data_IF_017955598731
#
_entry.id   IF_017955598731
#
_cell.length_a   1.000
_cell.length_b   1.000
_cell.length_c   1.000
_cell.angle_alpha   90.00
_cell.angle_beta   90.00
_cell.angle_gamma   90.00
#
_symmetry.space_group_name_H-M   'P 1'
#
loop_
_entity.id
_entity.type
_entity.pdbx_description
1 polymer ?
#
# COMPACT_ATOMS: atom_id res chain seq x y z
N UNK A 1 -22.89 -13.72 -13.10
CA UNK A 1 -21.54 -14.00 -12.40
C UNK A 1 -21.50 -13.81 -10.60
N UNK A 2 -20.86 -14.55 -10.25
CA UNK A 2 -20.60 -13.90 -8.88
C UNK A 2 -19.12 -14.04 -8.32
N UNK A 3 -18.61 -12.96 -8.38
CA UNK A 3 -17.18 -12.62 -7.86
C UNK A 3 -16.76 -12.79 -6.63
N UNK A 4 -16.05 -13.72 -5.98
CA UNK A 4 -15.23 -13.86 -4.71
C UNK A 4 -14.07 -13.36 -4.64
N UNK A 5 -13.46 -12.92 -5.27
CA UNK A 5 -11.86 -12.92 -4.81
C UNK A 5 -11.20 -11.74 -5.01
N UNK A 6 -11.96 -10.44 -4.66
CA UNK A 6 -12.01 -9.23 -4.56
C UNK A 6 -11.02 -8.71 -3.55
N UNK A 7 -10.47 -9.60 -2.77
CA UNK A 7 -9.36 -9.99 -2.02
C UNK A 7 -7.57 -10.03 -3.25
N UNK A 8 -7.79 -10.54 -4.13
CA UNK A 8 -6.80 -10.25 -5.06
C UNK A 8 -6.78 -9.64 -6.18
N UNK A 9 -7.98 -8.58 -6.33
CA UNK A 9 -8.11 -7.79 -7.31
C UNK A 9 -9.62 -7.52 -7.28
N UNK A 10 -10.02 -6.03 -7.04
CA UNK A 10 -11.47 -5.73 -7.46
C UNK A 10 -11.79 -6.54 -8.81
N UNK A 11 -13.00 -6.69 -9.43
CA UNK A 11 -13.01 -6.93 -10.60
C UNK A 11 -13.82 -5.81 -11.30
N UNK A 12 -14.78 -5.20 -10.57
CA UNK A 12 -16.46 -4.12 -11.22
C UNK A 12 -15.35 -3.11 -10.22
N UNK A 13 -14.24 -2.41 -11.19
CA UNK A 13 -14.18 -0.71 -10.97
C UNK A 13 -15.41 -0.03 -11.06
N UNK A 14 -15.01 0.95 -10.28
CA UNK A 14 -16.09 2.03 -10.30
C UNK A 14 -15.85 2.71 -11.92
N UNK A 15 -16.63 3.22 -12.72
CA UNK A 15 -16.73 3.72 -14.07
C UNK A 15 -16.15 5.28 -14.09
N UNK A 16 -15.81 6.34 -13.33
CA UNK A 16 -15.32 7.01 -13.04
C UNK A 16 -13.40 6.73 -12.94
N UNK A 17 -13.09 5.27 -12.49
CA UNK A 17 -11.51 4.99 -12.74
C UNK A 17 -11.54 5.09 -13.94
N UNK A 18 -11.88 4.11 -14.88
CA UNK A 18 -11.87 4.26 -16.19
C UNK A 18 -11.62 5.60 -16.99
N UNK A 19 -12.53 6.27 -17.02
CA UNK A 19 -12.75 7.96 -17.11
C UNK A 19 -11.82 8.71 -17.15
N UNK A 20 -10.84 8.54 -15.54
CA UNK A 20 -9.56 9.47 -15.33
C UNK A 20 -8.81 8.95 -15.91
N UNK A 21 -8.09 7.28 -15.82
CA UNK A 21 -7.24 6.55 -16.66
C UNK A 21 -7.05 7.35 -18.20
N UNK A 22 -8.09 7.04 -18.55
CA UNK A 22 -8.51 7.68 -20.71
C UNK A 22 -8.16 9.56 -20.43
N UNK A 23 -8.41 10.23 -19.68
CA UNK A 23 -8.28 11.89 -19.69
C UNK A 23 -7.19 12.15 -19.13
N UNK A 24 -6.45 10.48 -18.13
CA UNK A 24 -4.78 11.03 -17.37
C UNK A 24 -3.45 10.92 -19.05
N UNK A 25 -4.33 9.63 -19.41
CA UNK A 25 -3.58 9.30 -21.20
C UNK A 25 -3.40 10.56 -21.87
N UNK A 26 -4.94 10.89 -22.45
CA UNK A 26 -4.68 11.93 -23.26
C UNK A 26 -4.46 13.37 -22.93
N UNK A 27 -4.54 13.92 -21.35
CA UNK A 27 -3.92 15.02 -21.41
C UNK A 27 -2.88 15.28 -20.11
N UNK A 28 -1.98 14.34 -19.63
CA UNK A 28 -0.53 14.28 -18.67
C UNK A 28 0.23 13.97 -19.24
N UNK A 29 1.03 14.63 -18.71
CA UNK A 29 2.63 14.25 -19.18
C UNK A 29 3.57 14.05 -17.91
N UNK A 30 4.90 13.82 -17.56
CA UNK A 30 5.69 13.38 -16.54
C UNK A 30 5.27 14.56 -15.62
N UNK A 31 4.92 14.17 -14.18
CA UNK A 31 4.75 15.17 -13.25
C UNK A 31 6.23 15.19 -12.70
N UNK A 32 6.43 16.91 -12.54
CA UNK A 32 7.64 16.95 -11.55
C UNK A 32 8.81 17.22 -12.37
N UNK A 33 8.83 17.34 -13.29
CA UNK A 33 10.00 17.27 -14.38
C UNK A 33 9.89 18.61 -15.54
N UNK A 34 8.63 19.20 -15.60
CA UNK A 34 8.23 20.42 -16.65
C UNK A 34 7.76 21.57 -15.87
N UNK A 35 7.96 22.30 -16.03
CA UNK A 35 6.84 23.52 -15.99
C UNK A 35 5.39 23.85 -17.02
N UNK A 36 5.20 23.17 -18.13
CA UNK A 36 3.98 23.44 -19.09
C UNK A 36 2.75 22.63 -18.38
N UNK A 37 1.60 22.98 -18.92
CA UNK A 37 0.66 22.70 -17.91
C UNK A 37 0.15 21.15 -18.67
N UNK A 38 0.78 20.34 -19.14
CA UNK A 38 0.39 18.80 -19.02
C UNK A 38 0.93 18.40 -17.63
N UNK A 39 2.40 18.79 -17.29
CA UNK A 39 2.97 18.61 -16.44
C UNK A 39 2.76 18.65 -15.39
N UNK A 40 2.18 20.11 -15.22
CA UNK A 40 1.52 20.81 -13.84
C UNK A 40 0.01 19.98 -13.74
N UNK A 41 -0.21 19.79 -14.67
CA UNK A 41 -2.08 18.68 -14.14
C UNK A 41 -1.55 17.80 -13.48
N UNK A 42 -0.62 17.07 -14.26
CA UNK A 42 -0.48 15.18 -13.55
C UNK A 42 0.19 15.37 -12.39
N UNK A 43 0.71 16.87 -12.05
CA UNK A 43 1.59 16.81 -10.31
C UNK A 43 0.16 17.20 -9.33
N UNK A 44 -0.54 18.28 -9.89
CA UNK A 44 -1.87 18.32 -8.97
C UNK A 44 -2.51 16.95 -8.95
N UNK A 45 -2.70 15.99 -9.41
CA UNK A 45 -3.68 15.35 -9.60
C UNK A 45 -3.32 14.42 -8.53
N UNK A 46 -1.53 13.78 -8.64
CA UNK A 46 -1.15 13.37 -7.79
C UNK A 46 -1.11 13.70 -6.48
N UNK A 47 -0.71 15.37 -6.17
CA UNK A 47 -1.17 15.90 -4.94
C UNK A 47 -2.71 15.77 -4.50
N UNK A 48 -3.35 16.29 -5.02
CA UNK A 48 -4.77 15.84 -4.95
C UNK A 48 -4.98 14.23 -4.08
N UNK A 49 -4.58 13.23 -4.71
CA UNK A 49 -4.64 11.56 -4.60
C UNK A 49 -4.16 11.93 -3.28
N UNK A 50 -3.12 12.48 -2.96
CA UNK A 50 -2.26 11.95 -1.48
C UNK A 50 -3.09 12.71 -0.58
N UNK A 51 -3.39 13.83 -0.62
CA UNK A 51 -4.53 14.71 -0.02
C UNK A 51 -5.79 13.77 0.69
N UNK A 52 -6.65 13.73 -0.43
CA UNK A 52 -7.49 12.62 0.02
C UNK A 52 -7.21 11.49 0.61
N UNK A 53 -6.02 10.85 0.18
CA UNK A 53 -5.90 9.40 1.21
C UNK A 53 -5.14 10.29 2.68
N UNK A 54 -4.73 11.21 2.80
CA UNK A 54 -4.03 11.39 4.29
C UNK A 54 -5.41 11.57 4.55
N UNK A 55 -6.86 12.71 4.31
CA UNK A 55 -7.42 12.35 4.67
C UNK A 55 -8.43 11.54 4.99
N UNK A 56 -8.53 10.50 4.51
CA UNK A 56 -9.22 9.32 4.75
C UNK A 56 -8.69 8.23 5.67
N UNK A 57 -7.18 8.79 5.69
CA UNK A 57 -6.67 8.09 7.05
C UNK A 57 -6.29 8.64 8.17
N UNK A 58 -6.74 9.76 8.32
CA UNK A 58 -6.33 10.38 9.58
C UNK A 58 -5.35 11.09 9.65
N UNK A 59 -3.99 11.32 8.29
CA UNK A 59 -2.39 12.17 8.33
C UNK A 59 -2.63 13.21 8.80
N UNK A 60 -1.62 13.42 9.16
CA UNK A 60 -1.06 15.73 9.18
C UNK A 60 -1.24 16.11 7.96
N UNK A 61 -0.72 14.99 6.92
CA UNK A 61 -0.63 15.88 5.12
C UNK A 61 -0.50 14.83 4.39
N UNK A 62 -0.49 15.53 2.99
CA UNK A 62 -0.22 14.50 1.62
C UNK A 62 1.29 13.86 1.97
N UNK A 63 2.54 14.29 2.63
CA UNK A 63 3.55 14.00 2.63
C UNK A 63 3.67 12.61 3.72
N UNK A 64 2.30 12.28 4.33
CA UNK A 64 2.38 10.93 4.68
C UNK A 64 1.75 9.60 4.12
N UNK A 65 2.00 10.22 2.53
CA UNK A 65 1.55 9.61 1.71
C UNK A 65 2.21 9.08 0.53
N UNK A 66 2.83 7.75 0.34
CA UNK A 66 3.80 7.74 -0.90
C UNK A 66 3.53 6.63 -1.82
N UNK A 67 3.08 6.56 -2.91
CA UNK A 67 3.00 5.84 -4.12
C UNK A 67 4.15 4.89 -4.54
N UNK A 68 3.51 3.89 -4.46
CA UNK A 68 4.28 2.73 -4.68
C UNK A 68 4.01 1.79 -5.61
N UNK A 69 4.78 0.41 -6.58
CA UNK A 69 4.38 0.22 -7.85
C UNK A 69 3.19 -0.58 -7.59
N UNK A 70 3.11 -1.27 -6.47
CA UNK A 70 2.15 -2.31 -6.11
C UNK A 70 2.59 -2.33 -4.25
N UNK A 71 1.52 -3.45 -3.77
CA UNK A 71 1.22 -3.45 -2.31
C UNK A 71 2.40 -4.46 -2.05
N UNK A 72 2.98 -5.23 -2.71
CA UNK A 72 4.33 -6.36 -2.02
C UNK A 72 5.61 -5.14 -2.06
N UNK A 73 5.44 -4.32 -3.02
CA UNK A 73 6.51 -2.78 -2.83
C UNK A 73 6.38 -2.19 -1.60
N UNK A 74 5.28 -1.97 -1.54
CA UNK A 74 4.72 -0.78 -0.01
C UNK A 74 5.44 -1.70 1.10
N UNK A 75 5.15 -2.90 0.89
CA UNK A 75 5.23 -3.89 2.27
C UNK A 75 6.50 -4.19 2.45
N UNK A 76 7.17 -4.51 0.95
CA UNK A 76 9.06 -4.26 1.43
C UNK A 76 9.35 -3.49 1.52
N UNK A 77 9.27 -2.06 1.49
CA UNK A 77 9.73 -1.07 1.48
C UNK A 77 9.38 -0.71 3.27
N UNK A 78 8.60 -0.36 3.89
CA UNK A 78 7.88 -0.73 5.10
C UNK A 78 8.56 -1.61 6.11
N UNK A 79 8.70 -2.87 5.85
CA UNK A 79 9.17 -3.94 6.57
C UNK A 79 10.83 -3.65 6.72
N UNK A 80 11.60 -3.74 5.37
CA UNK A 80 12.80 -3.27 5.33
C UNK A 80 13.45 -1.76 6.24
N UNK A 81 12.50 -0.87 6.25
CA UNK A 81 12.81 0.46 6.71
C UNK A 81 12.73 0.44 8.12
N UNK A 82 11.53 -0.57 8.79
CA UNK A 82 11.15 -0.69 10.65
C UNK A 82 11.53 -1.74 11.34
N UNK A 83 12.07 -2.92 10.49
CA UNK A 83 12.09 -4.00 11.14
C UNK A 83 13.79 -4.32 11.11
N UNK A 84 14.48 -4.25 11.95
CA UNK A 84 15.89 -4.43 11.93
C UNK A 84 16.55 -5.61 11.87
N UNK A 85 17.76 -6.46 11.55
CA UNK A 85 17.85 -7.54 11.41
C UNK A 85 17.98 -8.09 12.69
N UNK A 86 17.52 -9.03 12.73
CA UNK A 86 17.06 -10.31 13.82
C UNK A 86 16.30 -10.09 14.55
N UNK A 87 15.68 -8.85 14.30
CA UNK A 87 14.17 -7.92 14.93
C UNK A 87 13.53 -8.96 15.52
N UNK A 88 12.20 -8.66 16.35
CA UNK A 88 10.97 -9.66 16.59
C UNK A 88 10.05 -9.02 16.04
N UNK A 89 9.06 -9.70 15.11
CA UNK A 89 7.68 -9.46 14.39
C UNK A 89 6.80 -10.48 14.84
N UNK A 90 5.88 -9.56 15.33
CA UNK A 90 4.24 -10.58 15.02
C UNK A 90 3.44 -10.45 14.09
N UNK A 91 3.09 -11.72 13.46
CA UNK A 91 2.28 -11.67 12.30
C UNK A 91 0.68 -12.72 12.53
N UNK A 92 -0.29 -12.12 11.49
CA UNK A 92 -0.72 -13.16 11.25
C UNK A 92 -0.75 -14.57 11.04
N UNK A 93 -1.51 -15.88 11.12
CA UNK A 93 -1.10 -16.96 10.33
C UNK A 93 -1.22 -17.02 8.83
N UNK A 94 -1.72 -15.72 8.23
CA UNK A 94 -2.12 -15.85 7.24
C UNK A 94 -1.38 -14.85 6.33
N UNK A 95 -0.71 -14.76 6.77
CA UNK A 95 -0.01 -13.67 5.96
C UNK A 95 0.83 -13.97 4.43
N UNK A 96 0.27 -13.16 3.55
CA UNK A 96 1.22 -13.38 2.32
C UNK A 96 2.48 -13.11 2.09
N UNK A 97 3.03 -13.92 1.25
CA UNK A 97 4.15 -13.41 0.67
C UNK A 97 4.97 -12.25 0.66
N UNK A 98 4.07 -11.66 0.54
CA UNK A 98 4.75 -10.00 0.83
C UNK A 98 5.20 -9.69 1.94
N UNK A 99 4.89 -10.29 2.94
CA UNK A 99 5.34 -10.09 4.48
C UNK A 99 5.75 -11.10 5.02
N UNK A 100 6.14 -12.23 4.90
CA UNK A 100 6.94 -13.46 5.14
C UNK A 100 8.07 -13.41 4.11
N UNK A 101 8.60 -13.19 3.06
CA UNK A 101 9.49 -13.07 2.75
C UNK A 101 10.73 -11.75 3.11
N UNK A 102 10.26 -10.83 3.30
CA UNK A 102 10.66 -9.84 3.48
C UNK A 102 11.67 -10.11 4.82
N UNK A 103 10.59 -10.58 5.87
CA UNK A 103 11.50 -10.75 7.05
C UNK A 103 11.75 -12.11 7.29
N UNK A 104 11.84 -13.00 6.36
CA UNK A 104 13.07 -14.10 6.08
C UNK A 104 14.05 -13.94 5.67
N UNK A 105 14.19 -12.73 4.95
CA UNK A 105 15.22 -11.97 4.00
C UNK A 105 16.20 -11.25 5.43
N UNK A 106 15.34 -10.76 6.15
CA UNK A 106 16.15 -9.76 7.70
C UNK A 106 16.43 -10.83 8.89
N UNK A 107 16.19 -12.25 8.63
CA UNK A 107 16.35 -13.03 9.60
C UNK A 107 15.19 -12.87 10.90
N UNK A 108 14.21 -12.18 10.59
CA UNK A 108 13.45 -11.26 11.77
C UNK A 108 12.63 -12.82 12.81
N UNK A 109 12.90 -12.95 14.07
CA UNK A 109 12.30 -13.95 14.77
C UNK A 109 11.17 -13.50 14.85
N UNK A 110 10.15 -14.43 13.79
CA UNK A 110 8.68 -13.90 13.70
C UNK A 110 7.78 -15.24 14.58
N UNK A 111 6.68 -15.03 15.26
CA UNK A 111 5.77 -15.34 16.31
C UNK A 111 4.28 -15.01 15.46
N UNK A 112 3.57 -16.21 14.87
CA UNK A 112 2.18 -16.07 14.96
C UNK A 112 1.32 -16.26 15.46
N UNK A 113 0.77 -15.08 15.52
CA UNK A 113 -0.97 -14.73 16.87
C UNK A 113 -2.01 -16.12 15.92
N UNK A 114 -1.88 -17.07 16.60
CA UNK A 114 -2.75 -18.24 16.23
C UNK A 114 -4.22 -17.73 15.63
N UNK A 115 -5.09 -18.71 15.07
CA UNK A 115 -6.25 -18.43 14.60
C UNK A 115 -6.50 -17.74 13.00
N UNK A 116 -8.03 -18.20 12.78
CA UNK A 116 -8.44 -18.29 11.37
C UNK A 116 -8.40 -16.63 11.08
N UNK A 117 -8.79 -15.86 12.48
CA UNK A 117 -8.77 -14.01 12.54
C UNK A 117 -7.53 -13.71 13.16
N UNK A 118 -7.06 -12.62 12.86
CA UNK A 118 -6.30 -12.14 14.12
C UNK A 118 -6.71 -11.61 15.30
N UNK A 119 -5.95 -12.66 16.55
CA UNK A 119 -6.38 -12.57 17.77
C UNK A 119 -5.18 -11.58 18.06
N UNK A 120 -6.07 -10.61 18.67
CA UNK A 120 -5.16 -9.33 19.33
C UNK A 120 -4.49 -9.58 20.84
N UNK A 121 -5.14 -10.42 21.37
CA UNK A 121 -4.63 -11.07 22.55
C UNK A 121 -3.35 -12.27 22.43
N UNK A 122 -3.87 -12.74 21.39
CA UNK A 122 -2.73 -13.81 20.96
C UNK A 122 -1.39 -12.95 20.93
N UNK A 123 -1.59 -11.98 19.84
CA UNK A 123 -0.59 -11.21 19.48
C UNK A 123 0.19 -10.55 20.30
N UNK A 124 -0.67 -10.18 21.24
CA UNK A 124 0.11 -9.64 22.78
C UNK A 124 1.11 -9.93 23.39
N UNK A 125 0.38 -11.57 23.44
CA UNK A 125 1.13 -12.39 23.93
C UNK A 125 2.31 -13.26 23.51
N UNK A 126 2.16 -12.97 22.26
CA UNK A 126 3.88 -13.43 21.24
C UNK A 126 4.72 -12.27 21.38
N UNK A 127 4.62 -11.03 21.67
CA UNK A 127 5.53 -10.19 22.11
C UNK A 127 6.25 -10.06 23.12
#
# INVERSE_FOLDING_TARGET
>A
MIYLDSAATTFQKPPAVARAMTEALASMSSPGRGGHPLAMRAADTAFRCRTELAELFGLDGPEGVAFTLNATHALNIAIKSLVPPGGRVVISGYEHNAVTRPLTALKAKVSAAGGPLFDQEAAIRAF
#
